data_IF_468310716297
#
_entry.id   IF_468310716297
#
_cell.length_a   1.000
_cell.length_b   1.000
_cell.length_c   1.000
_cell.angle_alpha   90.00
_cell.angle_beta   90.00
_cell.angle_gamma   90.00
#
_symmetry.space_group_name_H-M   'P 1'
#
loop_
_entity.id
_entity.type
_entity.pdbx_description
1 polymer ?
#
# COMPACT_ATOMS: atom_id res chain seq x y z
N UNK A 1 54.17 -52.35 35.08
CA UNK A 1 54.43 -53.76 34.51
C UNK A 1 54.22 -53.74 33.05
N UNK A 2 54.75 -52.74 32.08
CA UNK A 2 55.72 -54.33 31.04
C UNK A 2 55.17 -55.40 30.89
N UNK A 3 54.78 -55.59 29.79
CA UNK A 3 55.71 -55.18 28.18
C UNK A 3 55.33 -54.96 26.86
N UNK A 4 56.02 -54.96 25.98
CA UNK A 4 55.20 -54.80 24.92
C UNK A 4 55.68 -55.69 23.67
N UNK A 5 54.59 -56.34 22.74
CA UNK A 5 55.12 -57.29 21.82
C UNK A 5 54.93 -56.61 20.39
N UNK A 6 54.55 -55.73 19.79
CA UNK A 6 55.52 -56.33 18.32
C UNK A 6 54.38 -57.38 17.71
N UNK A 7 53.53 -57.61 16.69
CA UNK A 7 53.94 -56.43 15.21
C UNK A 7 54.61 -57.30 14.16
N UNK A 8 53.83 -57.85 13.06
CA UNK A 8 53.74 -58.36 11.76
C UNK A 8 52.59 -58.53 10.73
N UNK A 9 52.35 -57.99 9.79
CA UNK A 9 51.70 -57.95 8.67
C UNK A 9 51.18 -59.06 7.72
N UNK A 10 50.20 -59.52 7.76
CA UNK A 10 49.35 -60.49 6.62
C UNK A 10 49.80 -60.56 5.43
N UNK A 11 50.48 -61.04 4.95
CA UNK A 11 50.46 -60.95 2.97
C UNK A 11 49.22 -60.97 2.60
N UNK A 12 48.56 -60.64 1.33
CA UNK A 12 48.13 -60.84 0.55
C UNK A 12 48.41 -61.39 -0.97
N UNK A 13 48.64 -62.80 -1.25
CA UNK A 13 48.80 -63.33 -2.44
C UNK A 13 48.33 -62.51 -3.56
N UNK A 14 50.18 -62.52 -4.80
CA UNK A 14 49.57 -61.75 -5.86
C UNK A 14 49.38 -62.96 -6.48
N UNK A 15 48.22 -62.83 -7.28
CA UNK A 15 47.88 -63.79 -8.82
C UNK A 15 47.83 -63.08 -9.50
N UNK A 16 48.70 -62.90 -10.70
CA UNK A 16 48.28 -62.78 -12.28
C UNK A 16 47.65 -63.49 -12.78
N UNK A 17 46.54 -62.78 -13.25
CA UNK A 17 45.75 -63.24 -14.55
C UNK A 17 46.13 -61.79 -15.62
N UNK A 18 46.73 -62.92 -16.28
CA UNK A 18 46.99 -62.11 -17.83
C UNK A 18 45.31 -62.36 -18.74
N UNK A 19 44.90 -61.04 -19.19
CA UNK A 19 43.74 -61.24 -20.23
C UNK A 19 43.59 -59.99 -21.10
N UNK A 20 44.65 -60.09 -21.74
CA UNK A 20 45.04 -58.53 -23.12
C UNK A 20 43.63 -58.62 -23.91
N UNK A 21 42.48 -58.77 -24.10
CA UNK A 21 41.39 -58.88 -24.97
C UNK A 21 41.37 -56.86 -25.70
N UNK A 22 41.72 -56.99 -26.59
CA UNK A 22 42.35 -55.47 -27.36
C UNK A 22 40.72 -55.30 -27.68
N UNK A 23 40.08 -54.44 -27.10
CA UNK A 23 38.20 -53.76 -27.22
C UNK A 23 38.75 -53.38 -28.91
N UNK A 24 38.27 -53.72 -29.96
CA UNK A 24 38.49 -53.00 -31.26
C UNK A 24 37.15 -51.58 -31.09
N UNK A 25 37.94 -50.72 -31.43
CA UNK A 25 37.48 -49.88 -31.53
C UNK A 25 36.18 -49.58 -32.21
N UNK A 26 35.01 -48.50 -32.04
CA UNK A 26 33.56 -49.02 -32.71
C UNK A 26 34.10 -48.39 -33.85
N UNK A 27 33.65 -48.98 -34.46
CA UNK A 27 32.79 -48.58 -36.00
C UNK A 27 32.25 -47.42 -36.47
N UNK A 28 32.73 -46.09 -37.07
CA UNK A 28 32.00 -45.28 -37.52
C UNK A 28 30.73 -45.30 -38.00
N UNK A 29 30.23 -44.47 -36.99
CA UNK A 29 28.31 -44.88 -37.09
C UNK A 29 28.01 -44.21 -38.52
N UNK A 30 27.45 -44.97 -39.33
CA UNK A 30 26.91 -44.92 -40.53
C UNK A 30 25.64 -43.12 -40.42
N UNK A 31 25.90 -42.26 -41.03
CA UNK A 31 24.83 -41.55 -41.08
C UNK A 31 23.84 -41.67 -41.51
N UNK A 32 22.18 -41.39 -41.01
CA UNK A 32 21.06 -41.30 -41.94
C UNK A 32 20.89 -41.30 -43.28
N UNK A 33 20.77 -42.37 -44.33
CA UNK A 33 20.76 -42.20 -45.78
C UNK A 33 19.94 -41.30 -46.44
N UNK A 34 19.19 -40.76 -45.51
CA UNK A 34 18.21 -39.97 -46.44
C UNK A 34 18.55 -38.21 -46.59
N UNK A 35 19.21 -38.02 -45.23
CA UNK A 35 19.86 -36.87 -45.17
C UNK A 35 21.33 -36.40 -45.80
N UNK A 36 22.09 -37.66 -46.26
CA UNK A 36 23.11 -37.81 -47.61
C UNK A 36 22.54 -37.22 -48.51
N UNK A 37 21.20 -37.99 -49.17
CA UNK A 37 20.96 -37.92 -50.15
C UNK A 37 20.18 -35.97 -50.86
N UNK A 38 20.09 -35.94 -49.57
CA UNK A 38 19.49 -34.10 -49.75
C UNK A 38 21.09 -33.37 -49.62
N UNK A 39 22.44 -33.95 -49.47
CA UNK A 39 23.74 -33.30 -49.37
C UNK A 39 23.23 -32.25 -48.28
N UNK A 40 22.33 -32.62 -47.28
CA UNK A 40 22.39 -31.86 -45.76
C UNK A 40 24.23 -32.68 -44.95
N UNK A 41 24.60 -31.83 -43.67
CA UNK A 41 25.35 -31.99 -42.98
C UNK A 41 24.99 -33.27 -42.21
N UNK A 42 25.27 -34.04 -41.88
CA UNK A 42 25.23 -35.23 -40.95
C UNK A 42 25.07 -34.35 -39.35
N UNK A 43 23.69 -33.74 -39.55
CA UNK A 43 23.39 -33.44 -38.07
C UNK A 43 23.27 -34.39 -37.10
N UNK A 44 24.22 -34.89 -36.32
CA UNK A 44 23.99 -35.58 -34.85
C UNK A 44 23.54 -34.93 -34.11
N UNK A 45 22.16 -34.85 -33.89
CA UNK A 45 21.16 -34.38 -32.90
C UNK A 45 20.98 -35.73 -32.40
N UNK A 46 22.17 -35.36 -31.17
CA UNK A 46 22.37 -36.38 -30.01
C UNK A 46 21.19 -35.74 -29.31
N UNK A 47 19.89 -36.71 -29.23
CA UNK A 47 19.29 -36.40 -27.66
C UNK A 47 20.27 -35.73 -26.44
N UNK A 48 19.78 -34.61 -25.73
CA UNK A 48 20.10 -34.61 -24.50
C UNK A 48 20.52 -35.58 -23.56
N UNK A 49 21.09 -35.65 -22.85
CA UNK A 49 21.39 -36.12 -22.06
C UNK A 49 20.30 -36.69 -20.47
N UNK A 50 20.14 -37.55 -20.13
CA UNK A 50 18.78 -37.66 -18.94
C UNK A 50 18.75 -36.37 -18.30
N UNK A 51 19.99 -36.50 -17.71
CA UNK A 51 19.71 -35.15 -16.81
C UNK A 51 19.48 -33.86 -17.19
N UNK A 52 19.67 -33.75 -18.68
CA UNK A 52 19.55 -32.59 -19.61
C UNK A 52 18.24 -32.73 -19.68
N UNK A 53 17.65 -33.93 -20.05
CA UNK A 53 16.14 -33.61 -20.77
C UNK A 53 15.19 -33.49 -19.42
N UNK A 54 15.56 -33.69 -18.33
CA UNK A 54 14.81 -33.50 -16.69
C UNK A 54 15.20 -31.92 -16.55
N UNK A 55 16.24 -31.05 -16.67
CA UNK A 55 16.24 -30.07 -16.40
C UNK A 55 15.74 -28.70 -17.76
N UNK A 56 15.58 -29.36 -19.20
CA UNK A 56 14.72 -28.88 -20.16
C UNK A 56 13.23 -28.65 -19.78
N UNK A 57 12.80 -30.65 -19.54
CA UNK A 57 11.52 -30.16 -19.28
C UNK A 57 10.58 -29.25 -18.06
N UNK A 58 11.71 -29.40 -16.97
CA UNK A 58 10.93 -28.75 -15.15
C UNK A 58 11.32 -27.47 -15.86
N UNK A 59 12.60 -26.89 -16.41
CA UNK A 59 12.56 -25.35 -16.87
C UNK A 59 11.42 -24.77 -17.92
N UNK A 60 11.14 -25.35 -19.10
CA UNK A 60 10.49 -25.43 -19.66
C UNK A 60 8.93 -25.31 -19.92
N UNK A 61 8.69 -26.36 -18.77
CA UNK A 61 7.57 -26.25 -18.28
C UNK A 61 7.14 -25.64 -17.09
N UNK A 62 7.72 -24.79 -15.93
CA UNK A 62 7.76 -23.50 -15.56
C UNK A 62 7.53 -22.16 -16.14
N UNK A 63 9.07 -21.68 -17.12
CA UNK A 63 8.76 -20.89 -18.32
C UNK A 63 7.22 -20.95 -19.47
N UNK A 64 6.35 -22.01 -19.41
CA UNK A 64 5.61 -22.04 -20.20
C UNK A 64 4.21 -21.74 -19.12
N UNK A 65 4.34 -21.99 -17.82
CA UNK A 65 3.18 -21.72 -17.11
C UNK A 65 3.49 -20.09 -16.79
N UNK A 66 4.55 -20.00 -16.55
CA UNK A 66 4.61 -18.32 -16.24
C UNK A 66 4.35 -17.77 -17.72
N UNK A 67 4.68 -17.83 -18.82
CA UNK A 67 4.40 -17.27 -20.05
C UNK A 67 2.79 -17.24 -20.43
N UNK A 68 2.09 -18.43 -20.08
CA UNK A 68 0.27 -18.52 -20.29
C UNK A 68 -0.13 -17.93 -19.14
N UNK A 69 0.17 -17.75 -17.91
CA UNK A 69 -0.27 -17.24 -16.99
C UNK A 69 -0.50 -15.48 -17.70
N UNK A 70 1.12 -14.81 -17.92
CA UNK A 70 0.97 -13.37 -18.23
C UNK A 70 0.27 -13.37 -19.47
N UNK A 71 -0.02 -14.43 -20.14
CA UNK A 71 -0.84 -14.31 -21.66
C UNK A 71 -2.24 -14.08 -21.34
N UNK A 72 -2.74 -14.62 -20.19
CA UNK A 72 -4.37 -14.53 -19.76
C UNK A 72 -4.58 -13.35 -18.80
N UNK A 73 -3.62 -12.83 -18.35
CA UNK A 73 -3.92 -11.72 -17.94
C UNK A 73 -3.73 -10.71 -18.64
N UNK A 74 -2.84 -10.29 -19.16
CA UNK A 74 -2.62 -9.59 -20.77
C UNK A 74 -4.18 -9.65 -21.66
N UNK A 75 -4.69 -10.97 -21.95
CA UNK A 75 -5.96 -11.07 -22.50
C UNK A 75 -6.89 -10.74 -21.94
N UNK A 76 -7.12 -10.50 -19.83
CA UNK A 76 -8.96 -10.10 -19.37
C UNK A 76 -8.26 -8.58 -19.46
N UNK A 77 -6.93 -8.41 -19.33
CA UNK A 77 -6.86 -6.86 -19.25
C UNK A 77 -7.25 -5.88 -20.23
N UNK A 78 -7.21 -6.50 -21.57
CA UNK A 78 -7.59 -6.32 -22.88
C UNK A 78 -9.02 -6.43 -22.84
N UNK A 79 -9.65 -7.65 -22.78
CA UNK A 79 -11.30 -7.61 -22.48
C UNK A 79 -11.97 -6.72 -21.54
N UNK A 80 -11.52 -6.05 -20.39
CA UNK A 80 -11.79 -5.12 -19.21
C UNK A 80 -11.86 -3.80 -20.10
N UNK A 81 -10.33 -3.66 -20.45
CA UNK A 81 -10.49 -2.26 -21.01
C UNK A 81 -11.47 -1.90 -22.48
N UNK A 82 -11.83 -2.80 -23.42
CA UNK A 82 -12.30 -2.98 -24.35
C UNK A 82 -13.72 -2.05 -23.87
N UNK A 83 -13.81 -3.11 -22.74
CA UNK A 83 -15.27 -2.62 -22.18
C UNK A 83 -15.81 -0.91 -21.73
N UNK A 84 -15.05 -0.75 -20.82
CA UNK A 84 -14.47 0.97 -20.46
C UNK A 84 -14.46 1.95 -21.52
N UNK A 85 -13.75 1.21 -22.69
CA UNK A 85 -12.97 2.18 -23.20
C UNK A 85 -14.04 3.18 -24.35
N UNK A 86 -15.33 2.81 -24.52
CA UNK A 86 -16.24 3.42 -25.47
C UNK A 86 -17.00 4.54 -24.41
N UNK A 87 -16.41 4.82 -23.15
CA UNK A 87 -16.48 6.21 -22.03
C UNK A 87 -15.59 6.99 -22.25
N UNK A 88 -14.08 6.97 -22.86
CA UNK A 88 -13.15 7.54 -23.42
C UNK A 88 -13.38 8.31 -24.52
N UNK A 89 -14.60 7.67 -25.50
CA UNK A 89 -14.97 8.30 -26.66
C UNK A 89 -16.04 9.11 -26.67
N UNK A 90 -16.87 9.32 -25.18
CA UNK A 90 -17.50 10.80 -25.08
C UNK A 90 -17.06 11.66 -24.96
N UNK A 91 -17.21 12.79 -25.69
CA UNK A 91 -17.13 14.18 -25.76
C UNK A 91 -17.47 15.31 -25.06
N UNK A 92 -17.13 15.83 -24.22
CA UNK A 92 -17.06 16.84 -22.85
C UNK A 92 -17.08 18.27 -23.30
N UNK A 93 -18.14 19.47 -23.04
CA UNK A 93 -17.77 20.27 -23.13
C UNK A 93 -16.87 20.75 -22.14
N UNK A 94 -16.15 21.53 -22.88
CA UNK A 94 -14.98 22.61 -22.27
C UNK A 94 -15.23 22.99 -20.73
N UNK A 95 -16.36 23.62 -20.63
CA UNK A 95 -16.72 24.08 -19.31
C UNK A 95 -16.63 22.97 -17.99
N UNK A 96 -16.75 21.09 -18.29
CA UNK A 96 -16.86 20.21 -17.72
C UNK A 96 -15.65 19.21 -17.65
N UNK A 97 -15.50 19.31 -16.37
CA UNK A 97 -14.33 18.50 -16.19
C UNK A 97 -14.94 17.07 -15.90
N UNK A 98 -14.07 15.76 -16.41
CA UNK A 98 -14.17 14.61 -16.21
C UNK A 98 -14.53 14.40 -14.73
N UNK A 99 -15.53 12.92 -14.67
CA UNK A 99 -15.98 12.37 -13.06
C UNK A 99 -13.99 11.87 -12.48
N UNK A 100 -13.81 12.42 -11.39
CA UNK A 100 -12.87 12.08 -10.57
C UNK A 100 -13.11 10.78 -9.41
N UNK A 101 -11.90 9.83 -9.45
CA UNK A 101 -12.20 8.99 -8.51
C UNK A 101 -11.11 8.90 -7.21
N UNK A 102 -11.30 8.46 -6.12
CA UNK A 102 -10.59 8.60 -5.43
C UNK A 102 -9.85 7.00 -4.95
N UNK A 103 -8.50 7.00 -4.53
CA UNK A 103 -7.92 5.80 -4.40
C UNK A 103 -7.26 5.80 -3.40
N UNK A 104 -7.82 4.78 -2.33
CA UNK A 104 -7.28 4.83 -1.29
C UNK A 104 -5.77 3.55 -1.20
N UNK A 105 -4.69 3.80 -0.92
CA UNK A 105 -3.58 2.96 -1.23
C UNK A 105 -2.89 3.24 0.06
N UNK A 106 -2.81 2.09 0.88
CA UNK A 106 -1.78 1.92 2.40
C UNK A 106 -0.59 0.91 1.64
N UNK A 107 0.57 1.24 2.62
CA UNK A 107 1.78 -0.35 2.72
C UNK A 107 1.13 -1.39 3.40
N UNK A 108 1.15 -2.82 2.83
CA UNK A 108 0.96 -3.79 3.02
C UNK A 108 1.54 -4.10 4.77
N UNK A 109 1.13 -4.79 5.15
CA UNK A 109 1.82 -5.00 6.71
C UNK A 109 2.84 -5.35 6.88
N UNK A 110 4.10 -5.21 7.52
CA UNK A 110 5.68 -5.14 7.49
C UNK A 110 6.30 -4.64 5.73
N UNK A 111 5.79 -4.08 4.82
CA UNK A 111 6.19 -3.91 4.00
C UNK A 111 6.15 -2.64 3.60
N UNK A 112 6.58 -1.84 2.59
CA UNK A 112 6.64 -0.42 2.18
C UNK A 112 5.40 -0.04 0.63
N UNK A 113 5.28 0.83 1.12
CA UNK A 113 4.20 1.40 -0.39
C UNK A 113 4.19 1.02 -1.92
N UNK A 114 5.98 0.78 -2.09
CA UNK A 114 6.09 -0.05 -3.36
C UNK A 114 5.23 -0.80 -3.83
N UNK A 115 4.79 -2.10 -3.08
CA UNK A 115 4.28 -3.10 -4.01
C UNK A 115 2.59 -2.73 -3.01
N UNK A 116 2.35 -1.74 -2.68
CA UNK A 116 0.78 -1.15 -3.30
C UNK A 116 0.87 -0.61 -4.49
N UNK A 117 2.33 0.35 -4.67
CA UNK A 117 1.65 0.99 -5.84
C UNK A 117 2.13 0.28 -7.14
N UNK A 118 2.92 -0.86 -7.07
CA UNK A 118 3.26 -1.55 -8.69
C UNK A 118 1.59 -2.51 -8.53
N UNK A 119 0.92 -2.69 -7.55
CA UNK A 119 -0.17 -3.46 -7.99
C UNK A 119 -1.08 -2.40 -8.45
N UNK A 120 -1.01 -1.67 -8.22
CA UNK A 120 -1.95 -0.14 -8.37
C UNK A 120 -1.38 0.03 -9.90
N UNK A 121 -0.31 0.13 -10.65
CA UNK A 121 0.20 0.40 -11.98
C UNK A 121 0.08 -1.04 -12.37
N UNK A 122 -0.01 -2.00 -12.14
CA UNK A 122 -0.01 -3.76 -13.06
C UNK A 122 -1.52 -3.79 -13.55
N UNK A 123 -2.67 -3.55 -12.30
CA UNK A 123 -3.99 -4.31 -12.62
C UNK A 123 -5.14 -2.54 -12.74
N UNK A 124 -4.92 -1.99 -11.60
CA UNK A 124 -5.91 -1.10 -11.75
C UNK A 124 -5.80 0.37 -13.07
N UNK A 125 -4.76 0.79 -12.44
CA UNK A 125 -4.13 2.02 -13.44
C UNK A 125 -4.84 1.62 -15.37
N UNK A 126 -4.84 0.49 -15.93
CA UNK A 126 -4.75 0.07 -17.18
C UNK A 126 -6.21 0.86 -17.31
N UNK A 127 -7.33 -0.28 -16.61
CA UNK A 127 -8.66 -0.19 -17.07
C UNK A 127 -9.25 1.41 -16.23
N UNK A 128 -8.59 2.07 -15.69
CA UNK A 128 -8.84 3.43 -15.70
C UNK A 128 -8.14 4.79 -17.23
N UNK A 129 -7.59 4.66 -17.36
CA UNK A 129 -6.79 5.08 -18.68
C UNK A 129 -7.74 4.63 -19.51
N UNK A 130 -7.90 3.27 -19.63
CA UNK A 130 -9.07 2.95 -21.01
C UNK A 130 -10.07 3.83 -20.86
N UNK A 131 -10.87 3.89 -19.76
CA UNK A 131 -11.71 4.72 -19.23
C UNK A 131 -12.16 6.31 -19.16
N UNK A 132 -10.43 6.74 -19.79
CA UNK A 132 -10.49 7.81 -19.26
C UNK A 132 -10.93 8.84 -18.19
N UNK A 133 -10.36 8.00 -17.12
CA UNK A 133 -11.03 8.52 -15.75
C UNK A 133 -10.30 9.30 -14.99
N UNK A 134 -10.17 10.52 -14.25
CA UNK A 134 -8.81 11.20 -13.32
C UNK A 134 -9.41 10.57 -12.29
N UNK A 135 -7.52 10.49 -11.22
CA UNK A 135 -8.12 9.96 -10.22
C UNK A 135 -7.14 10.78 -8.78
N UNK A 136 -7.84 10.96 -7.77
CA UNK A 136 -6.49 11.51 -6.77
C UNK A 136 -6.31 10.21 -5.55
N UNK A 137 -5.00 9.72 -5.29
CA UNK A 137 -4.46 9.00 -4.84
C UNK A 137 -4.44 9.54 -3.37
N UNK A 138 -4.85 8.68 -2.21
CA UNK A 138 -4.55 8.78 -0.63
C UNK A 138 -3.69 7.82 -0.37
N UNK A 139 -2.78 8.31 -0.46
CA UNK A 139 -1.34 7.30 0.15
C UNK A 139 -1.15 7.44 1.95
N UNK A 140 -1.29 6.33 2.65
CA UNK A 140 -0.98 5.67 4.02
C UNK A 140 0.21 4.56 3.90
N UNK A 141 0.97 5.70 4.43
CA UNK A 141 2.32 4.91 5.01
C UNK A 141 2.36 3.93 6.17
N UNK A 142 1.36 4.29 7.14
CA UNK A 142 1.40 4.09 8.48
C UNK A 142 -0.13 3.31 8.96
N UNK A 143 -0.36 2.56 9.61
CA UNK A 143 -1.98 2.07 10.35
C UNK A 143 -2.35 3.42 10.67
N UNK A 144 -3.46 3.50 10.52
CA UNK A 144 -4.44 5.00 10.60
C UNK A 144 -4.13 5.80 9.87
N UNK A 145 -3.45 6.19 8.49
CA UNK A 145 -2.96 7.43 8.11
C UNK A 145 -4.38 7.18 6.56
N UNK A 146 -5.19 5.79 6.89
CA UNK A 146 -6.23 6.04 5.20
C UNK A 146 -7.52 6.37 6.26
N UNK A 147 -7.44 6.19 7.47
CA UNK A 147 -8.86 6.64 8.73
C UNK A 147 -8.08 8.05 8.19
N UNK A 148 -7.15 8.21 8.94
CA UNK A 148 -7.50 10.01 9.09
C UNK A 148 -8.10 10.47 7.90
N UNK A 149 -7.48 10.40 6.82
CA UNK A 149 -7.52 10.78 5.74
C UNK A 149 -9.01 11.07 4.99
N UNK A 150 -9.72 9.56 5.26
CA UNK A 150 -11.10 9.64 4.95
C UNK A 150 -12.10 10.35 6.00
N UNK A 151 -11.26 10.51 7.08
CA UNK A 151 -12.66 11.16 8.13
C UNK A 151 -12.10 12.49 7.68
N UNK A 152 -10.96 13.48 7.32
CA UNK A 152 -10.38 14.76 7.80
C UNK A 152 -11.71 15.05 6.06
N UNK A 153 -11.12 14.13 5.22
CA UNK A 153 -12.43 14.38 3.68
C UNK A 153 -13.65 14.78 4.07
N UNK A 154 -14.57 14.00 4.76
CA UNK A 154 -15.65 14.11 5.06
C UNK A 154 -15.74 15.50 6.43
N UNK A 155 -15.06 15.58 7.13
CA UNK A 155 -15.47 16.88 8.07
C UNK A 155 -14.77 18.16 7.42
N UNK A 156 -14.13 17.73 6.61
CA UNK A 156 -14.10 19.10 5.36
C UNK A 156 -15.15 19.47 3.99
N UNK A 157 -15.63 18.45 4.16
CA UNK A 157 -17.04 18.59 3.52
C UNK A 157 -18.40 18.97 4.58
N UNK A 158 -18.15 18.34 5.45
CA UNK A 158 -19.57 18.66 6.72
C UNK A 158 -18.99 20.38 6.46
N UNK A 159 -17.77 21.01 7.15
CA UNK A 159 -17.50 22.44 7.50
C UNK A 159 -17.83 23.17 6.19
N UNK A 160 -17.79 22.66 5.02
CA UNK A 160 -18.32 23.86 3.93
C UNK A 160 -19.57 23.89 3.83
N UNK A 161 -20.67 22.52 3.53
CA UNK A 161 -21.96 22.40 4.25
C UNK A 161 -22.21 23.11 5.44
N UNK A 162 -21.97 22.90 6.40
CA UNK A 162 -22.36 23.83 7.46
C UNK A 162 -21.85 25.14 7.48
N UNK A 163 -21.14 25.61 6.64
CA UNK A 163 -20.88 27.38 6.59
C UNK A 163 -19.88 27.51 8.14
N UNK A 164 -19.32 26.37 8.56
CA UNK A 164 -18.12 26.72 9.57
C UNK A 164 -17.34 27.04 8.75
N UNK A 165 -17.08 27.56 7.88
CA UNK A 165 -15.31 28.11 7.64
C UNK A 165 -15.28 29.16 7.75
N UNK A 166 -16.22 30.29 8.79
CA UNK A 166 -15.86 31.17 9.59
C UNK A 166 -15.52 30.96 10.93
N UNK A 167 -15.62 29.77 11.44
CA UNK A 167 -15.60 29.78 12.55
C UNK A 167 -13.67 29.59 13.20
N UNK A 168 -13.04 28.77 11.80
CA UNK A 168 -11.34 28.47 12.61
C UNK A 168 -10.92 29.49 10.95
N UNK A 169 -9.97 30.80 11.32
CA UNK A 169 -8.92 31.32 10.57
C UNK A 169 -7.84 30.54 10.95
N UNK A 170 -7.48 29.22 11.46
CA UNK A 170 -6.37 28.62 11.31
C UNK A 170 -6.18 27.66 10.45
N UNK A 171 -6.94 27.49 10.00
CA UNK A 171 -6.39 26.10 9.03
C UNK A 171 -6.55 26.88 7.23
N UNK A 172 -5.04 26.42 7.17
CA UNK A 172 -5.03 26.92 5.70
C UNK A 172 -5.46 26.43 5.02
N UNK A 173 -6.06 27.18 3.96
CA UNK A 173 -6.99 26.44 2.62
C UNK A 173 -6.57 25.39 2.00
N UNK A 174 -6.71 23.94 1.95
CA UNK A 174 -5.73 22.96 0.56
C UNK A 174 -5.85 23.03 -0.30
N UNK A 175 -4.35 23.07 -1.47
CA UNK A 175 -5.12 23.44 -2.77
C UNK A 175 -5.30 23.35 -3.43
N UNK A 176 -6.12 22.02 -3.27
CA UNK A 176 -7.23 21.58 -3.71
C UNK A 176 -8.62 22.65 -3.97
N UNK A 177 -9.05 22.59 -2.60
CA UNK A 177 -10.05 24.04 -2.37
C UNK A 177 -9.65 25.32 -3.27
N UNK A 178 -8.40 25.85 -3.11
CA UNK A 178 -7.91 27.25 -3.73
C UNK A 178 -8.34 26.85 -5.30
N UNK A 179 -7.84 25.29 -5.79
CA UNK A 179 -8.08 25.28 -7.06
C UNK A 179 -9.75 25.02 -7.37
N UNK A 180 -10.17 24.98 -6.75
CA UNK A 180 -12.01 24.26 -7.00
C UNK A 180 -12.24 25.60 -6.61
N UNK A 181 -12.38 26.82 -5.64
CA UNK A 181 -12.53 28.24 -5.89
C UNK A 181 -12.59 29.09 -6.94
N UNK A 182 -10.62 28.72 -7.75
CA UNK A 182 -11.14 29.07 -8.25
C UNK A 182 -12.07 28.59 -10.07
N UNK A 183 -12.19 27.62 -10.37
CA UNK A 183 -12.88 26.75 -11.40
C UNK A 183 -14.18 27.24 -11.30
N UNK A 184 -14.87 27.32 -9.91
CA UNK A 184 -16.13 27.82 -9.86
C UNK A 184 -16.18 29.35 -9.98
N UNK A 185 -15.08 29.82 -9.87
CA UNK A 185 -15.15 31.80 -10.35
C UNK A 185 -15.14 31.60 -11.60
N UNK A 186 -14.55 30.70 -12.68
CA UNK A 186 -14.20 30.56 -13.77
C UNK A 186 -15.44 30.16 -14.81
N UNK A 187 -16.71 29.33 -13.88
CA UNK A 187 -17.70 28.63 -14.43
C UNK A 187 -17.50 27.26 -14.79
N UNK A 188 -16.48 26.89 -14.16
CA UNK A 188 -16.17 25.25 -14.62
C UNK A 188 -16.87 24.13 -13.40
N UNK A 189 -17.67 23.25 -14.06
CA UNK A 189 -18.71 22.23 -13.47
C UNK A 189 -18.16 20.88 -13.10
N UNK A 190 -18.17 20.38 -12.28
CA UNK A 190 -17.64 18.80 -12.20
C UNK A 190 -18.96 18.26 -13.08
N UNK A 191 -18.52 17.06 -13.61
CA UNK A 191 -19.41 16.26 -14.49
C UNK A 191 -20.61 15.53 -13.54
N UNK A 192 -21.75 15.89 -13.56
CA UNK A 192 -22.73 15.14 -13.17
C UNK A 192 -22.82 13.40 -13.27
N UNK A 193 -21.96 12.75 -12.52
CA UNK A 193 -21.56 11.34 -12.47
C UNK A 193 -21.29 11.41 -10.89
N UNK A 194 -21.57 10.04 -10.63
CA UNK A 194 -21.45 9.16 -9.45
C UNK A 194 -19.88 8.90 -9.05
N UNK A 195 -19.49 9.42 -8.28
CA UNK A 195 -17.58 9.93 -7.86
C UNK A 195 -18.17 8.38 -6.78
N UNK A 196 -16.68 7.84 -7.02
CA UNK A 196 -16.86 7.20 -6.10
C UNK A 196 -15.34 6.47 -5.52
N UNK A 197 -14.96 6.11 -4.61
CA UNK A 197 -13.75 5.34 -3.95
C UNK A 197 -13.60 3.65 -4.17
N UNK A 198 -12.25 3.96 -4.11
CA UNK A 198 -11.13 2.70 -5.19
C UNK A 198 -10.55 2.28 -3.25
N UNK A 199 -10.25 1.44 -3.03
CA UNK A 199 -9.61 0.90 -1.76
C UNK A 199 -9.16 -0.20 -2.15
N UNK A 200 -7.85 -0.24 -2.24
CA UNK A 200 -6.41 -1.40 -2.28
C UNK A 200 -6.04 -2.42 -0.85
N UNK A 201 -6.72 -3.35 -1.20
CA UNK A 201 -6.54 -4.49 0.35
C UNK A 201 -7.38 -4.34 1.44
N UNK A 202 -7.73 -5.20 2.03
CA UNK A 202 -8.41 -5.75 3.23
C UNK A 202 -8.07 -4.81 4.71
N UNK A 203 -6.88 -3.98 4.88
CA UNK A 203 -6.35 -3.57 5.98
C UNK A 203 -6.87 -1.80 5.42
N UNK A 204 -6.72 -1.53 4.64
CA UNK A 204 -6.84 -0.10 3.83
C UNK A 204 -8.44 -0.04 4.06
N UNK A 205 -9.18 -1.19 3.64
CA UNK A 205 -11.10 -1.16 3.62
C UNK A 205 -11.45 -0.82 5.33
N UNK A 206 -10.47 -1.38 5.97
CA UNK A 206 -10.79 -1.68 7.66
C UNK A 206 -10.82 0.09 7.76
N UNK A 207 -9.80 0.21 7.54
CA UNK A 207 -9.19 1.91 8.03
C UNK A 207 -10.45 2.91 6.99
N UNK A 208 -10.71 2.68 5.77
CA UNK A 208 -11.57 3.37 5.04
C UNK A 208 -12.86 3.65 5.58
N UNK A 209 -13.41 2.37 5.84
CA UNK A 209 -14.84 1.97 6.61
C UNK A 209 -15.01 2.75 8.30
N UNK A 210 -13.42 2.79 8.88
CA UNK A 210 -13.78 3.19 10.32
C UNK A 210 -13.75 4.57 10.24
N UNK A 211 -12.92 5.33 9.11
CA UNK A 211 -12.52 6.72 8.71
C UNK A 211 -13.89 7.70 8.65
N UNK A 212 -14.75 6.46 7.41
CA UNK A 212 -16.10 7.29 6.89
C UNK A 212 -17.07 7.21 8.32
N UNK A 213 -17.18 6.34 9.23
CA UNK A 213 -17.79 6.31 10.13
C UNK A 213 -17.30 7.47 11.65
N UNK A 214 -16.03 7.55 11.48
CA UNK A 214 -15.18 8.74 12.13
C UNK A 214 -15.59 10.49 11.45
N UNK A 215 -15.59 10.44 10.35
CA UNK A 215 -15.70 11.53 9.51
C UNK A 215 -17.49 12.12 10.10
N UNK A 216 -18.22 11.24 9.85
CA UNK A 216 -19.97 11.21 10.10
C UNK A 216 -20.30 11.94 11.28
N UNK A 217 -19.69 10.68 12.22
CA UNK A 217 -20.47 10.98 13.81
C UNK A 217 -19.48 11.80 14.34
N UNK A 218 -17.58 11.52 14.38
CA UNK A 218 -17.02 12.21 15.23
C UNK A 218 -17.52 13.81 15.25
N UNK A 219 -16.62 14.24 15.91
CA UNK A 219 -16.18 15.90 15.80
C UNK A 219 -15.43 16.60 15.20
N UNK A 220 -16.07 17.68 14.37
CA UNK A 220 -15.41 18.22 13.40
C UNK A 220 -14.32 18.68 14.04
N UNK A 221 -14.00 19.34 14.86
CA UNK A 221 -12.81 19.71 15.73
C UNK A 221 -12.10 18.64 16.66
N UNK A 222 -10.81 18.27 16.53
CA UNK A 222 -9.73 17.72 17.10
C UNK A 222 -10.62 18.04 18.78
N UNK A 223 -10.85 16.66 19.31
CA UNK A 223 -10.64 16.74 21.34
C UNK A 223 -9.87 16.84 21.88
N UNK A 224 -9.79 18.06 22.16
CA UNK A 224 -8.41 18.44 23.20
C UNK A 224 -8.41 17.26 23.75
N UNK A 225 -7.03 16.46 23.64
CA UNK A 225 -7.13 15.68 24.61
C UNK A 225 -6.05 16.05 25.86
N UNK A 226 -7.01 15.71 26.77
CA UNK A 226 -6.20 16.28 27.92
C UNK A 226 -4.91 15.46 28.23
N UNK A 227 -3.82 16.23 28.08
CA UNK A 227 -2.88 15.40 28.56
C UNK A 227 -2.99 16.14 30.13
N UNK A 228 -3.13 15.31 30.92
CA UNK A 228 -2.71 16.01 32.57
C UNK A 228 -1.10 16.24 32.67
N UNK A 229 -0.85 17.38 31.83
CA UNK A 229 0.28 17.70 32.24
C UNK A 229 0.56 17.08 33.60
N UNK A 230 1.46 16.03 34.33
CA UNK A 230 2.22 15.55 35.17
C UNK A 230 2.73 16.20 35.90
N UNK A 231 2.11 16.64 36.89
CA UNK A 231 2.19 17.89 38.00
C UNK A 231 3.40 17.87 38.64
N UNK A 232 4.58 18.53 38.06
CA UNK A 232 5.51 19.06 39.39
C UNK A 232 6.07 17.90 39.50
N UNK A 233 7.70 17.56 38.98
CA UNK A 233 8.88 17.00 40.05
C UNK A 233 9.10 18.45 40.72
N UNK A 234 8.42 18.66 42.24
CA UNK A 234 9.09 19.45 43.05
C UNK A 234 10.46 19.15 43.30
N UNK A 235 11.41 19.61 43.22
CA UNK A 235 12.81 20.15 43.33
C UNK A 235 12.81 20.36 44.95
N UNK A 236 12.93 19.28 45.76
CA UNK A 236 13.28 19.44 47.32
C UNK A 236 14.50 20.00 47.63
N UNK A 237 15.06 21.16 47.48
CA UNK A 237 16.62 21.57 47.05
C UNK A 237 16.07 21.91 49.13
N UNK A 238 16.75 21.24 50.24
CA UNK A 238 16.82 21.40 51.92
C UNK A 238 18.11 22.34 51.97
N UNK A 239 17.73 23.00 52.43
CA UNK A 239 18.36 24.41 53.83
C UNK A 239 19.76 25.39 53.13
N UNK A 240 20.10 25.96 53.64
CA UNK A 240 20.36 27.32 53.57
C UNK A 240 21.96 27.45 54.16
N UNK A 241 22.93 28.52 52.95
CA UNK A 241 24.13 28.67 53.42
C UNK A 241 24.19 30.12 53.29
N UNK A 242 24.44 30.86 54.51
CA UNK A 242 24.76 32.24 54.36
C UNK A 242 26.35 32.67 53.62
N UNK A 243 25.98 34.20 52.77
CA UNK A 243 26.98 34.51 51.90
C UNK A 243 27.91 35.11 50.93
N UNK A 244 27.21 36.15 50.80
CA UNK A 244 27.71 37.27 49.47
C UNK A 244 26.93 38.47 49.21
N UNK A 245 26.70 38.87 50.17
CA UNK A 245 25.65 40.35 50.15
C UNK A 245 27.22 41.65 50.13
N UNK A 246 28.67 40.75 49.09
CA UNK A 246 29.59 41.61 48.93
C UNK A 246 30.40 41.13 47.70
N UNK A 247 29.45 41.92 46.47
CA UNK A 247 29.81 42.16 45.56
C UNK A 247 28.91 42.89 44.25
N UNK A 248 28.17 43.82 45.07
CA UNK A 248 27.10 44.92 44.38
C UNK A 248 27.81 46.16 44.13
N UNK A 249 29.47 46.27 44.05
CA UNK A 249 29.71 47.60 43.81
C UNK A 249 30.74 47.45 43.22
N UNK A 250 30.51 47.05 41.78
CA UNK A 250 31.57 47.29 40.69
C UNK A 250 31.19 47.30 39.14
N UNK A 251 29.90 47.85 38.79
CA UNK A 251 29.77 47.52 37.09
C UNK A 251 28.39 48.38 36.87
N UNK A 252 27.95 49.61 37.59
CA UNK A 252 27.59 50.56 36.51
C UNK A 252 28.27 51.83 36.56
N UNK A 253 28.77 52.47 35.59
CA UNK A 253 28.89 53.09 34.82
C UNK A 253 29.59 53.67 33.38
N UNK A 254 28.53 54.24 32.51
CA UNK A 254 29.04 54.77 31.57
C UNK A 254 28.99 54.46 30.25
N UNK A 255 27.89 55.46 29.32
CA UNK A 255 27.70 56.28 28.52
C UNK A 255 27.96 56.00 27.29
N UNK A 256 27.19 56.39 25.70
CA UNK A 256 25.78 57.33 25.86
C UNK A 256 25.57 57.26 24.39
N UNK A 257 24.08 57.20 24.41
CA UNK A 257 23.28 57.89 22.68
C UNK A 257 23.64 57.36 21.91
N UNK A 258 22.92 57.52 20.41
CA UNK A 258 21.44 58.18 20.36
C UNK A 258 21.16 57.42 18.68
N UNK A 259 19.82 57.48 18.59
CA UNK A 259 19.65 56.59 16.80
C UNK A 259 19.45 57.88 15.86
N UNK A 260 18.61 58.14 14.77
CA UNK A 260 17.60 56.65 13.77
C UNK A 260 17.64 57.48 12.27
N UNK A 261 16.97 56.50 11.55
CA UNK A 261 16.26 56.59 10.35
C UNK A 261 16.75 56.07 9.05
N UNK A 262 16.23 55.63 8.08
CA UNK A 262 15.39 54.97 7.54
C UNK A 262 14.94 54.79 6.46
N UNK A 263 14.29 53.48 5.62
CA UNK A 263 13.43 53.92 4.58
C UNK A 263 14.98 53.26 3.05
N UNK A 264 14.24 52.39 1.82
CA UNK A 264 13.38 51.94 1.48
C UNK A 264 13.51 51.47 0.20
N UNK A 265 12.53 50.61 -0.38
CA UNK A 265 12.25 50.30 -1.80
C UNK A 265 12.57 48.89 -2.00
N UNK A 266 11.71 47.82 -2.39
CA UNK A 266 11.06 47.37 -3.46
C UNK A 266 11.85 47.24 -4.88
N UNK A 267 11.88 45.90 -5.68
CA UNK A 267 10.58 45.20 -6.09
C UNK A 267 10.51 44.17 -7.12
N UNK A 268 10.57 43.46 -7.16
CA UNK A 268 9.91 42.83 -9.10
C UNK A 268 11.38 42.31 -8.85
N UNK A 269 11.53 40.87 -9.95
CA UNK A 269 10.13 40.09 -10.26
C UNK A 269 10.75 38.90 -10.87
N UNK A 270 9.86 37.72 -10.89
CA UNK A 270 9.36 36.85 -12.38
C UNK A 270 10.42 35.73 -12.31
N UNK A 271 10.19 34.21 -12.89
CA UNK A 271 9.24 33.17 -12.65
C UNK A 271 9.47 32.22 -13.27
N UNK A 272 9.12 31.11 -12.87
CA UNK A 272 9.39 29.60 -14.19
C UNK A 272 10.62 28.92 -14.54
N UNK A 273 10.86 27.38 -14.59
CA UNK A 273 9.89 26.50 -14.58
C UNK A 273 10.69 25.42 -14.94
N UNK A 274 9.95 24.12 -14.50
CA UNK A 274 10.64 22.81 -15.15
C UNK A 274 12.21 22.30 -14.63
N UNK A 275 11.97 21.05 -14.23
CA UNK A 275 13.19 19.72 -13.96
C UNK A 275 12.15 18.83 -14.31
N UNK A 276 12.25 18.33 -15.81
CA UNK A 276 11.97 17.10 -16.51
C UNK A 276 13.32 16.05 -16.45
N UNK A 277 12.97 14.80 -15.93
CA UNK A 277 13.35 13.45 -16.07
C UNK A 277 14.14 13.52 -17.43
N UNK A 278 15.35 12.88 -17.00
CA UNK A 278 15.68 11.31 -17.86
C UNK A 278 17.21 11.02 -17.53
N UNK A 279 16.87 9.36 -17.40
CA UNK A 279 17.80 8.38 -17.17
C UNK A 279 19.33 8.37 -17.80
N UNK A 280 19.85 7.25 -17.19
CA UNK A 280 20.80 6.43 -17.46
C UNK A 280 22.30 6.97 -18.26
N UNK A 281 23.43 6.51 -18.50
CA UNK A 281 23.98 4.62 -17.69
C UNK A 281 24.64 5.01 -17.03
N UNK A 282 25.36 3.39 -16.69
CA UNK A 282 26.82 2.60 -16.14
C UNK A 282 27.65 2.92 -16.32
N UNK A 283 29.02 2.68 -15.43
CA UNK A 283 28.99 1.28 -15.19
C UNK A 283 30.57 1.04 -14.18
N UNK A 284 30.93 0.41 -12.96
CA UNK A 284 31.51 0.39 -13.05
C UNK A 284 33.05 0.96 -12.07
N UNK A 285 33.08 0.87 -10.99
CA UNK A 285 34.72 0.42 -10.75
C UNK A 285 34.75 0.36 -9.08
N UNK A 286 35.10 -1.04 -8.50
CA UNK A 286 35.70 -1.15 -7.57
C UNK A 286 36.89 -0.31 -7.35
N UNK A 287 37.04 0.28 -5.69
CA UNK A 287 38.37 0.27 -5.29
C UNK A 287 37.90 0.92 -3.42
N UNK A 288 38.71 0.22 -3.11
CA UNK A 288 38.81 0.48 -1.63
C UNK A 288 39.96 1.41 -1.44
N UNK A 289 40.26 2.28 -0.51
CA UNK A 289 40.81 2.18 0.49
C UNK A 289 40.39 2.43 1.57
N UNK A 290 41.05 1.89 2.85
CA UNK A 290 41.58 2.63 4.38
C UNK A 290 40.82 3.34 4.94
N UNK A 291 40.05 2.90 6.34
CA UNK A 291 40.29 3.86 7.33
C UNK A 291 41.00 4.98 7.82
N UNK A 292 39.87 5.97 8.06
CA UNK A 292 40.44 7.04 8.94
C UNK A 292 39.09 6.89 9.91
N UNK A 293 38.95 7.21 11.06
CA UNK A 293 38.12 7.25 12.13
C UNK A 293 37.52 8.59 12.16
N UNK A 294 35.66 8.03 12.23
CA UNK A 294 35.04 9.06 12.28
C UNK A 294 34.76 10.09 13.63
N UNK A 295 34.59 11.28 13.98
CA UNK A 295 33.80 12.34 15.47
C UNK A 295 32.87 11.24 15.23
N UNK A 296 32.37 11.40 17.36
CA UNK A 296 31.73 11.00 17.80
C UNK A 296 29.88 11.43 17.08
N UNK A 297 28.99 10.70 16.56
CA UNK A 297 27.65 11.73 16.41
C UNK A 297 27.16 11.89 17.69
N UNK A 298 26.95 13.78 17.61
CA UNK A 298 25.85 13.59 18.37
C UNK A 298 24.68 13.03 18.12
N UNK A 299 23.81 12.65 18.70
CA UNK A 299 22.57 12.09 18.63
C UNK A 299 21.61 13.39 18.80
N UNK A 300 21.83 13.46 17.14
CA UNK A 300 20.08 14.67 16.74
C UNK A 300 19.14 14.10 17.45
N UNK A 301 18.44 15.15 18.29
CA UNK A 301 17.33 14.85 19.17
C UNK A 301 16.04 14.36 17.97
N UNK A 302 15.67 13.16 18.68
CA UNK A 302 14.44 12.02 17.75
C UNK A 302 13.66 13.38 17.56
N UNK A 303 13.88 13.43 15.96
CA UNK A 303 12.63 14.26 15.00
C UNK A 303 11.15 13.63 15.26
N UNK A 304 10.48 14.92 16.17
CA UNK A 304 8.68 13.95 16.67
C UNK A 304 8.18 13.24 15.22
N UNK A 305 8.08 11.85 15.54
CA UNK A 305 7.20 11.40 14.37
C UNK A 305 6.29 11.69 14.41
N UNK A 306 5.84 12.23 13.00
CA UNK A 306 4.92 12.53 12.73
C UNK A 306 3.39 11.43 12.52
N UNK A 307 2.55 11.21 13.96
CA UNK A 307 2.08 10.18 13.75
C UNK A 307 0.52 11.00 14.02
N UNK A 308 -0.08 10.35 13.10
CA UNK A 308 -1.63 11.30 12.66
C UNK A 308 -2.13 10.83 14.17
N UNK A 309 -3.51 11.90 14.53
CA UNK A 309 -3.93 12.09 15.86
C UNK A 309 -4.98 10.71 15.93
N UNK A 310 -5.29 10.29 17.05
CA UNK A 310 -6.46 9.43 17.20
C UNK A 310 -7.48 9.05 17.29
N UNK A 311 -8.12 8.53 17.12
CA UNK A 311 -9.28 8.36 16.51
C UNK A 311 -10.31 9.77 17.17
N UNK A 312 -11.10 10.38 16.53
CA UNK A 312 -12.00 11.28 17.37
C UNK A 312 -13.35 11.40 18.61
N UNK A 313 -13.61 9.69 17.88
CA UNK A 313 -14.70 9.33 18.34
C UNK A 313 -14.22 7.82 18.47
N UNK A 314 -14.61 7.01 19.60
CA UNK A 314 -14.50 5.12 19.60
C UNK A 314 -15.18 4.49 18.99
N UNK A 315 -15.51 3.05 18.86
CA UNK A 315 -16.32 2.29 18.28
C UNK A 315 -17.68 2.17 18.78
N UNK A 316 -17.73 1.76 20.33
CA UNK A 316 -18.49 1.74 21.15
C UNK A 316 -19.34 3.14 21.09
N UNK A 317 -19.05 4.27 21.21
CA UNK A 317 -20.03 5.61 21.15
C UNK A 317 -20.97 5.91 19.79
N UNK A 318 -20.57 4.86 19.07
CA UNK A 318 -21.49 4.99 17.40
C UNK A 318 -22.60 5.23 17.25
N UNK A 319 -23.16 4.33 18.20
CA UNK A 319 -24.91 4.16 18.74
C UNK A 319 -25.62 5.57 19.57
N UNK A 320 -24.51 6.08 20.19
CA UNK A 320 -24.79 7.62 20.95
C UNK A 320 -24.91 8.67 20.37
N UNK A 321 -23.96 8.27 19.36
CA UNK A 321 -23.17 9.62 18.35
C UNK A 321 -24.92 10.26 17.22
N UNK A 322 -24.63 11.56 17.39
CA UNK A 322 -25.93 11.99 16.25
C UNK A 322 -25.22 11.98 15.07
N UNK A 323 -26.11 12.10 14.20
CA UNK A 323 -25.63 12.16 12.73
C UNK A 323 -26.23 13.32 12.32
N UNK A 324 -24.96 14.03 12.06
CA UNK A 324 -25.21 15.77 11.08
C UNK A 324 -26.11 15.47 9.99
N UNK A 325 -26.51 16.87 10.26
CA UNK A 325 -27.59 17.41 9.13
C UNK A 325 -27.16 17.40 8.05
N UNK A 326 -25.94 17.52 7.63
CA UNK A 326 -24.94 17.59 6.29
C UNK A 326 -24.84 16.24 5.71
N UNK A 327 -24.95 15.02 6.29
CA UNK A 327 -24.93 13.89 5.52
C UNK A 327 -26.06 13.46 4.62
N UNK A 328 -25.47 13.25 3.37
CA UNK A 328 -26.42 13.03 2.50
C UNK A 328 -27.44 12.12 2.53
N UNK A 329 -28.13 11.80 1.65
CA UNK A 329 -29.38 10.94 1.78
C UNK A 329 -28.87 9.19 1.41
N UNK A 330 -27.87 9.61 0.48
CA UNK A 330 -27.19 8.44 -0.28
C UNK A 330 -25.44 8.97 -0.19
N UNK A 331 -24.80 7.71 -0.05
CA UNK A 331 -22.91 8.02 -0.08
C UNK A 331 -22.91 7.71 -1.58
N UNK A 332 -21.40 7.63 -1.43
CA UNK A 332 -21.08 7.41 -3.03
C UNK A 332 -20.64 6.46 -3.09
N UNK A 333 -20.26 5.50 -4.01
CA UNK A 333 -20.21 3.84 -4.15
C UNK A 333 -18.50 3.67 -3.53
N UNK A 334 -18.44 2.84 -2.87
CA UNK A 334 -16.91 2.50 -2.25
C UNK A 334 -16.72 0.80 -2.95
N UNK A 335 -15.89 0.77 -3.48
CA UNK A 335 -14.89 -0.67 -3.80
C UNK A 335 -14.27 -1.38 -3.25
N UNK A 336 -13.89 -2.27 -2.24
CA UNK A 336 -12.71 -2.70 -2.13
C UNK A 336 -12.18 -3.66 -3.04
N UNK A 337 -10.81 -3.56 -3.33
CA UNK A 337 -9.87 -4.27 -4.48
C UNK A 337 -9.26 -5.65 -3.66
N UNK A 338 -8.73 -6.72 -3.92
CA UNK A 338 -8.26 -7.71 -3.71
C UNK A 338 -6.78 -7.36 -3.41
N UNK A 339 -5.78 -7.59 -2.40
CA UNK A 339 -4.26 -7.56 -2.38
C UNK A 339 -3.82 -8.64 -1.87
N UNK A 340 -3.45 -9.52 -2.42
CA UNK A 340 -2.33 -10.30 -1.84
C UNK A 340 -1.13 -10.34 -1.65
N UNK A 341 -1.05 -10.20 -0.11
CA UNK A 341 0.33 -9.89 -0.21
C UNK A 341 0.75 -10.66 1.47
N UNK A 342 1.58 -11.69 0.42
CA UNK A 342 1.92 -12.86 1.88
C UNK A 342 3.99 -12.79 1.79
N UNK A 343 4.10 -12.47 3.08
CA UNK A 343 5.72 -12.00 3.35
C UNK A 343 6.27 -13.82 3.93
N UNK A 344 7.80 -14.04 4.14
CA UNK A 344 8.34 -15.13 4.84
C UNK A 344 8.68 -16.19 3.90
N UNK A 345 9.71 -16.94 4.24
CA UNK A 345 10.23 -18.10 3.31
C UNK A 345 9.47 -19.13 3.29
N UNK A 346 8.78 -19.72 4.35
CA UNK A 346 8.10 -20.76 4.41
C UNK A 346 7.29 -20.66 3.69
N UNK A 347 6.66 -19.31 3.26
CA UNK A 347 5.57 -19.66 2.39
C UNK A 347 5.98 -19.22 0.82
N UNK A 348 7.07 -19.85 0.61
CA UNK A 348 7.85 -19.34 -0.94
C UNK A 348 6.76 -20.74 -1.47
N UNK A 349 6.75 -21.33 -1.28
CA UNK A 349 5.54 -22.78 -2.48
C UNK A 349 4.04 -22.20 -2.45
N UNK A 350 3.73 -21.80 -1.38
CA UNK A 350 2.18 -20.66 -1.78
C UNK A 350 2.67 -19.87 -2.78
N UNK A 351 3.90 -18.79 -2.61
CA UNK A 351 3.81 -17.70 -3.45
C UNK A 351 4.15 -18.30 -5.10
N UNK A 352 4.68 -19.25 -5.03
CA UNK A 352 4.93 -19.83 -6.52
C UNK A 352 3.37 -20.46 -7.01
N UNK A 353 2.47 -20.79 -6.18
CA UNK A 353 1.81 -20.99 -6.71
C UNK A 353 0.44 -20.27 -6.81
N UNK A 354 0.63 -18.93 -5.99
CA UNK A 354 -0.03 -17.83 -6.45
C UNK A 354 0.36 -16.58 -7.69
N UNK A 355 1.39 -17.43 -7.99
CA UNK A 355 2.77 -16.45 -8.87
C UNK A 355 2.38 -17.09 -10.26
N UNK A 356 2.05 -18.53 -10.37
CA UNK A 356 1.51 -19.22 -11.56
C UNK A 356 -0.10 -18.77 -11.89
N UNK A 357 -0.94 -18.32 -10.87
CA UNK A 357 -2.43 -18.49 -10.85
C UNK A 357 -2.81 -16.83 -10.54
N UNK A 358 -2.32 -15.45 -10.99
CA UNK A 358 -2.16 -14.89 -10.32
C UNK A 358 -3.41 -14.06 -11.41
N UNK A 359 -3.82 -14.69 -12.68
CA UNK A 359 -4.97 -14.52 -13.66
C UNK A 359 -6.51 -14.37 -12.80
N UNK A 360 -6.74 -15.29 -11.82
CA UNK A 360 -7.95 -15.20 -11.34
C UNK A 360 -7.86 -13.75 -10.84
N UNK A 361 -6.96 -13.12 -9.89
CA UNK A 361 -6.77 -12.12 -8.52
C UNK A 361 -7.02 -11.37 -9.95
N UNK A 362 -6.16 -11.21 -10.74
CA UNK A 362 -6.32 -10.06 -11.81
C UNK A 362 -7.52 -10.00 -12.56
N UNK A 363 -8.30 -11.22 -12.57
CA UNK A 363 -9.91 -10.88 -13.47
C UNK A 363 -10.65 -9.81 -12.09
N UNK A 364 -10.63 -10.70 -11.31
CA UNK A 364 -11.53 -9.78 -10.19
C UNK A 364 -11.11 -8.40 -9.83
N UNK A 365 -9.88 -8.20 -9.67
CA UNK A 365 -9.47 -6.91 -10.22
C UNK A 365 -9.88 -6.02 -11.17
N UNK A 366 -9.55 -6.36 -12.29
CA UNK A 366 -10.45 -5.71 -13.07
C UNK A 366 -12.00 -5.60 -13.72
N UNK A 367 -12.67 -6.50 -13.10
CA UNK A 367 -14.07 -6.48 -12.98
C UNK A 367 -14.25 -5.30 -12.07
N UNK A 368 -13.80 -5.38 -10.97
CA UNK A 368 -14.54 -4.82 -9.98
C UNK A 368 -14.05 -3.13 -10.14
N UNK A 369 -12.88 -2.91 -11.07
CA UNK A 369 -12.04 -1.65 -11.73
C UNK A 369 -13.16 -1.39 -12.38
N UNK A 370 -13.72 -1.81 -13.49
CA UNK A 370 -14.82 -1.57 -14.69
C UNK A 370 -16.19 -1.30 -13.96
N UNK A 371 -16.07 -2.27 -12.35
CA UNK A 371 -17.30 -1.30 -12.18
C UNK A 371 -17.65 -0.45 -11.56
N UNK A 372 -16.24 0.22 -11.19
CA UNK A 372 -16.29 1.46 -10.69
C UNK A 372 -16.33 2.60 -12.23
N UNK A 373 -15.98 2.24 -12.78
CA UNK A 373 -15.63 2.86 -14.17
C UNK A 373 -16.70 2.94 -15.04
N UNK A 374 -17.18 1.97 -14.86
CA UNK A 374 -18.83 2.32 -15.42
C UNK A 374 -20.14 2.53 -14.46
N UNK A 375 -19.86 3.29 -13.23
CA UNK A 375 -20.64 3.64 -12.18
C UNK A 375 -21.38 2.81 -11.84
N UNK A 376 -22.04 1.71 -11.88
CA UNK A 376 -22.65 0.33 -11.47
C UNK A 376 -22.53 -0.12 -10.32
N UNK A 377 -23.82 0.43 -9.41
CA UNK A 377 -23.26 0.34 -8.04
C UNK A 377 -24.92 -0.39 -7.06
N UNK A 378 -24.74 -1.18 -6.26
CA UNK A 378 -25.90 -1.39 -5.20
C UNK A 378 -26.03 -1.15 -3.89
N UNK A 379 -26.96 -1.16 -3.37
CA UNK A 379 -26.66 -1.43 -1.75
C UNK A 379 -25.87 -1.69 -1.11
N UNK A 380 -25.01 -1.35 0.01
CA UNK A 380 -24.17 -2.12 0.88
C UNK A 380 -25.03 -3.11 1.43
N UNK A 381 -24.05 -4.36 1.43
CA UNK A 381 -24.77 -5.29 2.69
C UNK A 381 -23.96 -5.96 3.11
N UNK A 382 -24.06 -6.39 4.60
CA UNK A 382 -22.97 -6.65 5.62
C UNK A 382 -22.12 -7.96 5.13
N UNK A 383 -22.18 -8.64 3.83
CA UNK A 383 -21.02 -9.10 3.60
C UNK A 383 -19.94 -8.36 2.98
N UNK A 384 -20.05 -7.25 2.31
CA UNK A 384 -19.32 -6.21 2.16
C UNK A 384 -18.28 -5.94 2.99
N UNK A 385 -18.92 -5.81 4.53
CA UNK A 385 -17.81 -5.75 5.53
C UNK A 385 -16.79 -6.83 5.99
N UNK A 386 -17.22 -8.19 5.38
CA UNK A 386 -16.43 -9.33 5.15
C UNK A 386 -15.33 -9.32 4.38
N UNK A 387 -15.91 -8.56 3.57
CA UNK A 387 -14.99 -8.68 2.48
C UNK A 387 -13.59 -8.78 2.21
N UNK A 388 -12.79 -9.88 1.41
CA UNK A 388 -11.40 -9.92 1.89
C UNK A 388 -11.04 -10.01 3.84
N UNK A 389 -11.45 -10.72 4.30
CA UNK A 389 -11.36 -11.26 5.53
C UNK A 389 -10.11 -12.47 5.35
N UNK A 390 -10.14 -12.80 4.31
CA UNK A 390 -9.47 -14.36 4.49
C UNK A 390 -7.62 -14.06 4.46
N UNK A 391 -7.59 -12.56 4.02
CA UNK A 391 -6.19 -11.79 3.59
C UNK A 391 -5.68 -11.68 5.15
N UNK A 392 -6.45 -11.30 6.09
CA UNK A 392 -6.17 -10.79 7.68
C UNK A 392 -5.28 -11.95 8.44
N UNK A 393 -5.52 -13.57 7.69
CA UNK A 393 -5.05 -14.38 8.12
C UNK A 393 -3.13 -13.90 7.47
N UNK A 394 -2.87 -13.37 6.60
CA UNK A 394 -2.19 -14.16 5.51
C UNK A 394 -0.83 -12.70 5.89
N UNK A 395 -1.52 -11.18 6.83
CA UNK A 395 -0.43 -10.55 7.52
C UNK A 395 0.08 -10.71 8.40
N UNK A 396 1.52 -10.41 7.91
CA UNK A 396 2.82 -10.51 8.72
C UNK A 396 2.99 -10.58 10.16
N UNK A 397 3.43 -11.35 11.22
CA UNK A 397 3.68 -11.65 12.18
C UNK A 397 3.72 -10.24 13.55
N UNK A 398 4.44 -9.36 12.90
CA UNK A 398 4.57 -8.13 13.31
C UNK A 398 3.05 -7.28 13.50
N UNK A 399 2.36 -7.60 12.61
CA UNK A 399 0.99 -6.55 13.13
C UNK A 399 0.38 -7.16 14.15
N UNK A 400 0.79 -8.51 14.94
CA UNK A 400 -0.24 -9.13 15.85
C UNK A 400 0.72 -9.14 17.29
N UNK A 401 2.20 -8.29 16.86
CA UNK A 401 2.75 -7.66 17.90
C UNK A 401 2.49 -7.20 18.45
N UNK A 402 2.28 -6.51 20.30
CA UNK A 402 1.90 -5.41 20.41
C UNK A 402 3.36 -4.26 20.36
N UNK A 403 3.03 -3.31 20.00
CA UNK A 403 3.97 -1.99 19.16
C UNK A 403 4.95 -1.51 21.18
N UNK A 404 5.64 -1.44 20.98
CA UNK A 404 6.62 -1.32 22.37
C UNK A 404 6.68 -0.39 22.88
N UNK A 405 6.43 0.64 21.86
CA UNK A 405 6.13 2.21 22.43
C UNK A 405 4.40 2.24 23.19
N UNK A 406 3.78 0.69 22.97
CA UNK A 406 2.42 0.92 24.14
C UNK A 406 2.86 0.12 25.42
N UNK A 407 4.10 -0.19 25.33
CA UNK A 407 4.59 -0.82 26.28
C UNK A 407 5.62 -0.31 27.39
N UNK A 408 6.28 0.83 26.95
CA UNK A 408 6.76 1.79 27.62
C UNK A 408 5.97 2.67 28.06
N UNK A 409 5.20 3.33 27.67
CA UNK A 409 3.75 4.04 28.20
C UNK A 409 2.81 3.29 29.33
N UNK A 410 2.82 2.04 29.19
CA UNK A 410 1.85 1.15 29.89
C UNK A 410 2.55 1.06 31.60
N UNK A 411 3.78 1.86 31.99
CA UNK A 411 4.07 2.19 32.86
C UNK A 411 3.64 2.93 33.78
N UNK A 412 2.73 3.91 33.39
CA UNK A 412 1.73 5.16 33.94
C UNK A 412 0.54 4.56 34.16
N UNK A 413 0.06 4.30 35.14
CA UNK A 413 -1.23 3.50 35.78
C UNK A 413 -2.42 4.51 35.67
N UNK A 414 -3.12 5.02 34.75
CA UNK A 414 -4.76 5.39 34.97
C UNK A 414 -5.06 5.05 33.29
N UNK A 415 -5.90 4.24 33.35
CA UNK A 415 -7.38 3.74 32.40
C UNK A 415 -7.18 5.03 31.11
N UNK A 416 -6.23 4.47 30.34
CA UNK A 416 -6.43 4.78 28.76
C UNK A 416 -7.19 3.43 28.57
N UNK A 417 -8.34 3.63 27.73
CA UNK A 417 -9.15 3.14 26.57
C UNK A 417 -8.17 2.25 25.58
N UNK A 418 -8.11 1.02 25.79
CA UNK A 418 -7.14 0.21 24.96
C UNK A 418 -6.91 0.78 23.30
N UNK A 419 -5.96 1.18 23.12
CA UNK A 419 -5.12 2.30 21.94
C UNK A 419 -6.11 1.25 20.66
N UNK A 420 -6.94 1.46 20.17
CA UNK A 420 -7.77 0.98 18.88
C UNK A 420 -6.47 0.25 17.79
N UNK A 421 -6.46 -0.50 17.92
CA UNK A 421 -5.68 -1.69 16.88
C UNK A 421 -6.48 -2.05 15.51
N UNK A 422 -6.74 -0.65 14.69
CA UNK A 422 -7.48 -0.43 13.70
C UNK A 422 -7.23 -1.58 12.97
N UNK A 423 -6.40 -2.16 12.54
CA UNK A 423 -5.88 -3.66 11.23
C UNK A 423 -6.50 -4.95 12.08
N UNK A 424 -6.21 -5.14 13.50
CA UNK A 424 -6.78 -6.42 14.44
C UNK A 424 -7.85 -6.57 14.74
N UNK A 425 -8.47 -5.42 15.24
CA UNK A 425 -9.76 -5.25 15.65
C UNK A 425 -10.77 -5.45 14.58
N UNK A 426 -12.24 -5.90 14.87
CA UNK A 426 -13.45 -6.12 14.23
C UNK A 426 -13.71 -5.08 13.67
N UNK A 427 -14.33 -4.71 12.41
CA UNK A 427 -14.58 -4.13 11.85
C UNK A 427 -16.33 -3.35 12.52
N UNK A 428 -16.53 -2.81 13.27
CA UNK A 428 -17.50 -2.09 13.51
C UNK A 428 -17.91 -0.92 12.75
N UNK A 429 -19.60 -1.23 12.74
CA UNK A 429 -19.91 -0.01 11.71
C UNK A 429 -21.33 0.26 12.18
N UNK A 430 -22.03 1.16 11.74
CA UNK A 430 -23.29 2.22 12.02
C UNK A 430 -24.23 1.39 11.49
N UNK A 431 -25.35 1.53 11.15
CA UNK A 431 -26.44 1.01 10.47
C UNK A 431 -27.09 1.89 9.68
N UNK A 432 -27.15 3.39 10.28
CA UNK A 432 -27.70 4.67 9.50
C UNK A 432 -26.68 5.02 8.91
N UNK A 433 -25.61 4.50 8.45
CA UNK A 433 -24.31 5.00 7.62
C UNK A 433 -24.49 3.70 6.47
N UNK A 434 -24.35 2.60 7.10
CA UNK A 434 -24.57 1.30 6.39
C UNK A 434 -25.58 1.61 5.62
N UNK A 435 -26.92 1.77 5.56
CA UNK A 435 -28.04 2.13 5.07
C UNK A 435 -27.84 3.50 3.53
N UNK A 436 -26.68 4.26 4.03
CA UNK A 436 -26.67 5.16 3.19
C UNK A 436 -25.66 5.10 1.64
N UNK A 437 -24.43 3.54 2.90
CA UNK A 437 -23.79 3.15 1.73
C UNK A 437 -23.58 2.67 0.63
N UNK A 438 -22.94 2.54 -0.47
CA UNK A 438 -23.25 1.86 -1.93
C UNK A 438 -21.72 0.98 -2.50
N UNK A 439 -21.76 0.16 -3.11
CA UNK A 439 -21.01 -1.06 -3.77
C UNK A 439 -21.06 -0.84 -5.17
N UNK A 440 -19.64 -0.57 -5.76
CA UNK A 440 -19.62 -0.97 -7.18
C UNK A 440 -20.14 -2.63 -7.54
N UNK A 441 -20.62 -2.70 -8.04
CA UNK A 441 -20.84 -4.06 -8.99
C UNK A 441 -21.42 -4.27 -10.19
N UNK A 442 -20.18 -5.34 -11.19
CA UNK A 442 -20.83 -5.12 -12.25
C UNK A 442 -22.00 -5.94 -12.63
N UNK A 443 -23.09 -5.17 -13.76
CA UNK A 443 -23.98 -6.25 -13.59
C UNK A 443 -23.95 -7.74 -14.50
N UNK A 444 -24.01 -8.78 -14.00
CA UNK A 444 -24.07 -9.97 -14.68
C UNK A 444 -24.83 -9.77 -15.90
N UNK A 445 -24.18 -10.12 -16.84
CA UNK A 445 -24.63 -10.23 -18.14
C UNK A 445 -25.88 -9.46 -18.96
N UNK A 446 -26.02 -8.70 -19.73
CA UNK A 446 -27.33 -8.42 -20.05
C UNK A 446 -28.31 -7.86 -19.34
N UNK A 447 -28.53 -7.34 -18.13
CA UNK A 447 -29.38 -6.09 -17.65
C UNK A 447 -28.93 -4.47 -16.98
N UNK A 448 -28.92 -3.83 -17.91
CA UNK A 448 -28.17 -2.02 -17.26
C UNK A 448 -29.72 -2.40 -16.22
N UNK A 449 -28.96 -2.10 -15.06
CA UNK A 449 -29.56 -1.85 -13.48
C UNK A 449 -30.48 -0.39 -13.92
N UNK A 450 -31.73 -0.63 -14.19
CA UNK A 450 -32.58 0.48 -13.74
C UNK A 450 -32.66 0.68 -12.56
N UNK A 451 -32.51 1.74 -12.26
CA UNK A 451 -32.51 2.57 -10.58
C UNK A 451 -33.99 2.27 -9.84
N UNK A 452 -33.53 1.04 -8.81
CA UNK A 452 -34.69 0.55 -8.39
C UNK A 452 -34.57 -1.04 -8.11
N UNK A 453 -33.81 -2.09 -8.55
CA UNK A 453 -34.60 -3.54 -8.09
C UNK A 453 -33.43 -4.11 -7.30
N UNK A 454 -33.77 -4.27 -5.73
CA UNK A 454 -32.48 -4.75 -4.91
C UNK A 454 -32.92 -6.00 -5.41
N UNK A 455 -31.85 -7.07 -5.94
CA UNK A 455 -31.35 -8.02 -6.63
C UNK A 455 -30.36 -8.72 -5.13
N UNK A 456 -30.49 -9.35 -4.53
CA UNK A 456 -29.66 -10.32 -3.39
C UNK A 456 -28.60 -10.95 -4.41
N UNK A 457 -27.51 -10.27 -4.92
CA UNK A 457 -26.61 -11.24 -5.79
C UNK A 457 -25.85 -11.64 -4.95
N UNK A 458 -25.88 -12.98 -5.06
CA UNK A 458 -24.44 -13.96 -4.16
C UNK A 458 -23.62 -13.67 -5.20
N UNK A 459 -22.10 -13.42 -4.16
CA UNK A 459 -20.94 -13.40 -4.92
C UNK A 459 -20.65 -13.93 -5.78
N UNK A 460 -20.00 -13.94 -6.70
CA UNK A 460 -19.96 -14.73 -7.85
C UNK A 460 -18.91 -15.80 -7.68
N UNK A 461 -19.21 -17.32 -8.25
CA UNK A 461 -18.71 -18.48 -7.45
C UNK A 461 -16.85 -18.83 -7.35
N UNK A 462 -16.44 -17.72 -8.55
CA UNK A 462 -14.64 -17.70 -8.62
C UNK A 462 -14.28 -16.98 -8.19
N UNK A 463 -15.06 -16.08 -7.05
CA UNK A 463 -14.13 -15.13 -6.10
C UNK A 463 -13.18 -15.57 -5.52
N UNK A 464 -11.80 -14.28 -5.28
CA UNK A 464 -10.56 -14.84 -4.95
C UNK A 464 -11.19 -15.34 -3.37
N UNK A 465 -10.85 -16.83 -3.21
CA UNK A 465 -10.55 -17.03 -1.42
C UNK A 465 -9.21 -17.60 -1.69
N UNK A 466 -8.55 -16.80 -0.95
CA UNK A 466 -7.37 -17.09 -0.80
C UNK A 466 -6.36 -18.26 -0.52
N UNK A 467 -7.69 -19.11 -0.13
CA UNK A 467 -7.42 -20.96 -0.39
C UNK A 467 -8.67 -21.50 -0.46
N UNK A 468 -9.22 -21.94 -1.56
CA UNK A 468 -10.25 -23.40 -1.36
C UNK A 468 -9.33 -24.30 -0.85
N UNK A 469 -9.99 -24.78 0.37
CA UNK A 469 -9.23 -26.40 1.25
C UNK A 469 -10.48 -27.13 0.40
N UNK A 470 -10.12 -28.09 -0.33
CA UNK A 470 -10.39 -29.42 -0.86
C UNK A 470 -10.28 -29.96 0.64
#
# INVERSE_FOLDING_TARGET
MADKVAGVPLAKTVEQTVNNGAKAAPKAAEGNPAFRMMGLPNIKAKLPSRNWMIFLSITSSFAAAVYYDKRETARLQKQYCDLVAPLSEKILPTTTMPRKMTIYLQAPPADGLRSAREHFYEYVKPVLVAGAMDWDVVEGRREGDLRFGAAEKIRRHRRKAEGAATQQEDIEPTKEEIVAEQRERVGCVDEAGVKGDLIIGRHAWKEYLRGVHEGWLGPLKEPVQVEEVAEVKQHIDGAPSLGDAAVKAAADLSIKDTPPTASTGSSSTTDSSSIVFDSNAADTSNTAPETLPEPPKEEDPPKPKLTKPDPYISTSAYSTATLPSSTPSQLGPAIAIPFPHLLGFWNFPIRIHRFLTRRYVAEEIFSRTAAAVLASHRAYQTTDTQYLQHEEKEWHKSVRKPKVEDAAEEGAAVSAEKKERLWLDDVVVDDRITSKLRVFELPVEGRVAEVGEQTSAQQPEWTYQGEKKE
#
